data_IF_344640942001
#
_entry.id   IF_344640942001
#
_cell.length_a   1.000
_cell.length_b   1.000
_cell.length_c   1.000
_cell.angle_alpha   90.00
_cell.angle_beta   90.00
_cell.angle_gamma   90.00
#
_symmetry.space_group_name_H-M   'P 1'
#
loop_
_entity.id
_entity.type
_entity.pdbx_description
1 polymer ?
#
# COMPACT_ATOMS: atom_id res chain seq x y z
N UNK A 1 -13.45 -0.28 11.68
CA UNK A 1 -14.58 -0.88 11.86
C UNK A 1 -15.10 -1.44 10.14
N UNK A 2 -16.09 -1.83 10.55
CA UNK A 2 -16.83 -2.91 9.65
C UNK A 2 -17.08 -2.80 8.49
N UNK A 3 -16.89 -1.17 8.01
CA UNK A 3 -17.04 -0.35 6.54
C UNK A 3 -16.20 -0.91 5.75
N UNK A 4 -14.92 -1.49 6.37
CA UNK A 4 -13.93 -2.20 5.20
C UNK A 4 -14.86 -3.45 4.01
N UNK A 5 -16.11 -3.69 4.56
CA UNK A 5 -16.21 -4.77 3.85
C UNK A 5 -16.30 -4.78 2.03
N UNK A 6 -16.59 -3.68 1.55
CA UNK A 6 -16.27 -3.53 0.15
C UNK A 6 -14.77 -3.82 -0.47
N UNK A 7 -14.03 -3.80 0.94
CA UNK A 7 -12.79 -3.74 0.41
C UNK A 7 -12.28 -5.03 -0.52
N UNK A 8 -13.20 -5.97 0.27
CA UNK A 8 -13.10 -8.00 -0.10
C UNK A 8 -13.84 -8.48 -1.21
N UNK A 9 -14.26 -7.21 -1.79
CA UNK A 9 -15.32 -7.27 -2.83
C UNK A 9 -14.19 -7.37 -3.83
N UNK A 10 -14.58 -8.11 -5.43
CA UNK A 10 -13.69 -8.21 -6.39
C UNK A 10 -13.52 -6.79 -7.04
N UNK A 11 -14.80 -5.83 -6.52
CA UNK A 11 -15.00 -4.60 -7.26
C UNK A 11 -13.76 -3.04 -6.48
N UNK A 12 -13.04 -2.90 -7.49
CA UNK A 12 -12.31 -1.51 -6.10
C UNK A 12 -13.04 -0.44 -6.34
N UNK A 13 -12.92 0.21 -5.27
CA UNK A 13 -13.83 1.48 -4.82
C UNK A 13 -12.83 2.49 -5.75
N UNK A 14 -13.14 3.68 -6.53
CA UNK A 14 -12.18 4.54 -7.27
C UNK A 14 -13.30 5.70 -7.11
N UNK A 15 -13.24 7.15 -6.61
CA UNK A 15 -13.48 8.27 -6.79
C UNK A 15 -12.77 9.00 -7.34
N UNK A 16 -13.29 10.30 -8.17
CA UNK A 16 -12.50 11.12 -8.74
C UNK A 16 -11.99 11.94 -7.88
N UNK A 17 -12.87 12.29 -6.39
CA UNK A 17 -12.69 13.41 -5.53
C UNK A 17 -12.22 12.34 -4.49
N UNK A 18 -11.13 11.65 -4.18
CA UNK A 18 -10.91 10.16 -3.41
C UNK A 18 -9.83 10.95 -2.71
N UNK A 19 -9.35 10.85 -1.16
CA UNK A 19 -8.25 11.55 -0.74
C UNK A 19 -7.88 10.85 0.11
N UNK A 20 -8.18 8.74 -0.27
CA UNK A 20 -7.11 8.10 0.45
C UNK A 20 -7.03 7.19 -0.22
N UNK A 21 -5.88 6.40 0.14
CA UNK A 21 -5.42 5.30 -1.37
C UNK A 21 -5.16 4.24 -0.24
N UNK A 22 -5.30 2.56 -0.55
CA UNK A 22 -5.36 1.80 0.59
C UNK A 22 -4.57 0.72 -0.58
N UNK A 23 -3.44 0.00 -0.33
CA UNK A 23 -2.85 -0.91 -0.50
C UNK A 23 -2.70 -1.93 -0.16
N UNK A 24 -1.88 -3.16 -1.08
CA UNK A 24 -1.56 -4.25 -0.15
C UNK A 24 0.00 -4.71 -1.27
N UNK A 25 0.62 -5.28 -0.64
CA UNK A 25 1.79 -6.36 -0.57
C UNK A 25 2.62 -6.73 -0.18
N UNK A 26 3.83 -7.35 -0.83
CA UNK A 26 4.39 -8.53 0.12
C UNK A 26 5.94 -8.25 -0.44
N UNK A 27 6.87 -8.37 1.00
CA UNK A 27 7.86 -8.02 0.83
C UNK A 27 8.67 -9.09 2.27
N UNK A 28 10.13 -9.01 1.26
CA UNK A 28 11.07 -10.24 1.88
C UNK A 28 11.18 -9.56 3.42
N UNK A 29 11.51 -10.39 4.49
CA UNK A 29 12.18 -9.88 5.58
C UNK A 29 13.74 -9.83 5.62
N UNK A 30 14.18 -8.35 5.22
CA UNK A 30 15.47 -8.70 5.28
C UNK A 30 15.78 -7.06 5.47
N UNK A 31 16.76 -6.99 6.28
CA UNK A 31 17.72 -5.83 6.70
C UNK A 31 17.29 -4.38 5.91
N UNK A 32 16.90 -3.82 6.11
CA UNK A 32 16.30 -2.71 5.66
C UNK A 32 15.28 -2.46 4.77
N UNK A 33 14.59 -3.39 4.21
CA UNK A 33 13.62 -3.71 3.25
C UNK A 33 12.12 -2.49 3.81
N UNK A 34 12.07 -2.67 4.71
CA UNK A 34 10.92 -1.94 5.65
C UNK A 34 10.96 -0.87 5.40
N UNK A 35 12.59 0.13 5.76
CA UNK A 35 12.92 1.26 5.14
C UNK A 35 12.77 1.76 4.25
N UNK A 36 13.53 0.69 3.34
CA UNK A 36 13.10 1.20 1.67
C UNK A 36 11.38 1.25 0.97
N UNK A 37 10.93 0.05 1.61
CA UNK A 37 9.34 0.31 1.49
C UNK A 37 8.70 1.60 2.24
N UNK A 38 9.27 2.36 3.53
CA UNK A 38 8.48 3.17 3.47
C UNK A 38 9.00 4.76 3.67
N UNK A 39 10.23 4.21 2.54
CA UNK A 39 10.87 5.50 1.83
C UNK A 39 10.35 6.01 0.82
N UNK A 40 9.32 5.72 0.12
CA UNK A 40 8.67 5.79 -1.11
C UNK A 40 7.45 6.54 -0.52
N UNK A 41 6.84 6.41 0.41
CA UNK A 41 6.19 7.12 1.05
C UNK A 41 6.59 8.54 1.59
N UNK A 42 7.79 8.51 2.58
CA UNK A 42 8.21 9.35 3.04
C UNK A 42 8.97 10.55 1.77
N UNK A 43 9.58 10.10 0.81
CA UNK A 43 9.91 11.15 -0.17
C UNK A 43 8.98 12.01 -1.01
N UNK A 44 8.07 11.14 -0.87
CA UNK A 44 6.94 11.62 -1.68
C UNK A 44 5.76 12.70 -0.84
N UNK A 45 6.31 12.53 0.26
CA UNK A 45 4.80 13.42 1.41
C UNK A 45 3.91 13.16 1.49
N UNK A 46 3.43 11.88 1.49
CA UNK A 46 2.88 11.12 1.45
C UNK A 46 2.41 10.57 2.81
N UNK A 47 1.12 10.74 3.13
CA UNK A 47 1.12 10.59 4.69
C UNK A 47 0.38 9.23 4.83
N UNK A 48 1.23 8.28 5.67
CA UNK A 48 0.26 7.36 6.17
C UNK A 48 -0.39 7.07 7.38
N UNK A 49 -1.50 6.89 6.79
CA UNK A 49 -2.68 7.00 7.82
C UNK A 49 -2.75 5.43 8.97
N UNK A 50 -2.40 4.20 8.16
CA UNK A 50 -2.65 2.68 8.52
C UNK A 50 -1.30 2.04 8.03
N UNK A 51 -0.82 1.28 8.92
CA UNK A 51 0.57 0.21 8.55
C UNK A 51 0.02 -0.88 9.14
N UNK A 52 -0.15 -2.14 8.54
CA UNK A 52 -0.16 -3.53 9.23
C UNK A 52 0.27 -4.51 8.71
N UNK A 53 0.87 -5.42 9.53
CA UNK A 53 1.54 -6.24 8.48
C UNK A 53 1.09 -7.78 8.87
N UNK A 54 1.24 -8.45 8.05
CA UNK A 54 0.67 -10.08 8.45
C UNK A 54 1.99 -10.82 8.02
N UNK A 55 2.56 -12.04 8.45
CA UNK A 55 3.30 -13.34 8.09
C UNK A 55 2.42 -13.82 7.07
N UNK A 56 3.35 -14.20 5.75
CA UNK A 56 2.58 -14.92 4.75
C UNK A 56 2.63 -16.31 5.16
N UNK A 57 1.49 -17.45 5.34
CA UNK A 57 1.36 -18.29 5.66
C UNK A 57 2.26 -19.58 4.54
N UNK A 58 3.29 -20.51 5.03
CA UNK A 58 3.96 -21.10 4.48
C UNK A 58 5.21 -20.45 3.71
N UNK A 59 5.42 -19.21 3.90
CA UNK A 59 6.60 -18.78 3.46
C UNK A 59 7.39 -17.64 4.60
N UNK A 60 8.89 -18.40 5.23
CA UNK A 60 9.79 -17.92 6.26
C UNK A 60 10.08 -16.74 5.60
N UNK A 61 9.88 -15.77 6.50
CA UNK A 61 10.82 -14.40 5.92
C UNK A 61 9.91 -13.54 5.05
N UNK A 62 8.99 -13.81 4.64
CA UNK A 62 7.67 -12.60 4.37
C UNK A 62 6.59 -12.49 4.91
N UNK A 63 6.60 -11.03 4.10
CA UNK A 63 5.16 -10.25 4.87
C UNK A 63 4.74 -9.85 4.13
N UNK A 64 3.15 -9.69 4.17
CA UNK A 64 2.24 -8.80 3.54
C UNK A 64 1.75 -8.03 4.49
N UNK A 65 2.36 -6.08 3.81
CA UNK A 65 1.30 -4.96 4.46
C UNK A 65 0.14 -4.90 3.85
N UNK A 66 -0.38 -3.61 4.42
CA UNK A 66 -1.57 -3.14 4.21
C UNK A 66 -1.35 -1.73 4.39
N UNK A 67 -1.46 -0.85 3.93
CA UNK A 67 -1.06 0.49 4.05
C UNK A 67 -2.36 1.15 3.38
N UNK A 68 -2.52 1.99 4.30
CA UNK A 68 -3.73 3.52 3.93
C UNK A 68 -3.00 4.34 3.91
N UNK A 69 -3.28 5.43 3.28
CA UNK A 69 -2.31 6.85 2.91
C UNK A 69 -3.06 7.61 2.48
N UNK A 70 -3.01 9.26 2.75
CA UNK A 70 -3.45 10.04 1.86
C UNK A 70 -3.08 10.41 0.46
N UNK A 71 -4.02 10.79 -0.08
CA UNK A 71 -4.13 10.84 -1.39
C UNK A 71 -5.03 10.33 -2.58
N UNK A 72 -4.34 10.93 -3.76
CA UNK A 72 -5.15 10.32 -4.58
C UNK A 72 -4.74 9.52 -6.11
N UNK A 73 -4.89 8.72 -6.59
CA UNK A 73 -4.09 8.19 -7.69
C UNK A 73 -4.04 9.10 -8.85
N UNK A 74 -4.37 9.88 -8.97
CA UNK A 74 -3.73 10.84 -10.08
C UNK A 74 -3.12 11.86 -9.55
N UNK A 75 -2.43 12.07 -8.62
CA UNK A 75 -1.66 12.83 -7.77
C UNK A 75 -0.17 12.46 -8.41
N UNK A 76 0.73 12.84 -8.88
CA UNK A 76 1.70 12.75 -9.19
C UNK A 76 2.66 12.19 -8.20
N UNK A 77 2.80 12.77 -7.17
CA UNK A 77 3.28 12.12 -5.48
C UNK A 77 2.96 10.82 -5.87
N UNK A 78 1.67 9.92 -5.92
CA UNK A 78 0.81 8.84 -5.54
C UNK A 78 1.45 7.99 -6.38
N UNK A 79 1.91 8.64 -7.68
CA UNK A 79 2.18 7.85 -8.83
C UNK A 79 3.64 7.78 -8.98
N UNK A 80 4.40 8.01 -8.62
CA UNK A 80 5.47 8.47 -8.03
C UNK A 80 6.31 7.37 -6.79
N UNK A 81 5.16 7.30 -5.89
CA UNK A 81 5.28 6.36 -5.01
C UNK A 81 5.45 5.14 -5.42
N UNK A 82 4.38 4.93 -5.60
CA UNK A 82 3.63 3.40 -6.15
C UNK A 82 4.65 2.76 -7.13
N UNK A 83 4.93 3.35 -8.12
CA UNK A 83 6.27 3.14 -9.07
C UNK A 83 7.49 2.53 -8.34
N UNK A 84 7.70 3.29 -7.43
CA UNK A 84 8.72 2.99 -6.82
C UNK A 84 8.92 1.69 -5.49
N UNK A 85 7.58 1.62 -5.06
CA UNK A 85 7.25 0.46 -4.01
C UNK A 85 7.47 -0.87 -5.25
N UNK A 86 6.07 -0.60 -6.36
CA UNK A 86 5.83 -2.03 -7.19
C UNK A 86 7.66 -2.58 -7.38
N UNK A 87 8.42 -1.71 -7.54
CA UNK A 87 9.64 -2.11 -8.16
C UNK A 87 10.46 -3.16 -7.44
N UNK A 88 9.97 -2.76 -6.20
CA UNK A 88 10.92 -3.23 -4.90
C UNK A 88 9.75 -4.46 -4.32
N UNK A 89 8.40 -4.35 -4.37
CA UNK A 89 7.26 -5.49 -3.70
C UNK A 89 7.37 -6.70 -4.63
N UNK A 90 6.31 -7.46 -4.31
CA UNK A 90 5.68 -8.05 -4.98
C UNK A 90 4.36 -8.51 -4.76
N UNK A 91 3.41 -8.85 -5.99
CA UNK A 91 1.80 -8.82 -5.71
C UNK A 91 1.47 -7.45 -5.23
N UNK A 92 1.86 -6.18 -5.66
CA UNK A 92 1.30 -4.91 -5.42
C UNK A 92 0.22 -4.73 -5.50
N UNK A 93 -0.83 -4.88 -5.07
CA UNK A 93 -2.48 -4.55 -5.26
C UNK A 93 -2.77 -3.06 -4.92
N UNK A 94 -3.82 -2.48 -5.54
CA UNK A 94 -4.76 -0.76 -4.87
C UNK A 94 -5.96 -1.43 -4.55
N UNK A 95 -6.02 -1.15 -3.56
CA UNK A 95 -7.41 -1.98 -2.93
C UNK A 95 -9.01 -0.84 -3.62
N UNK A 96 -8.19 0.22 -3.21
CA UNK A 96 -8.99 1.21 -3.32
C UNK A 96 -8.60 3.20 -3.23
N UNK A 97 -9.13 3.80 -3.57
CA UNK A 97 -8.83 5.26 -3.82
C UNK A 97 -10.26 5.75 -3.57
N UNK A 98 -10.75 6.19 -2.01
CA UNK A 98 -11.81 6.84 -1.62
C UNK A 98 -11.95 8.18 -0.84
#
# INVERSE_FOLDING_TARGET
NSTRFIIITNQKIFRKDAKKVSICFEIAHESGSLYHMLSHFIYNNLNMTKIESRPIEGRNWEYRFFIDFDGNLADSAVKNALRGLRDEARNMKILGNY
#
